data_IF_761200636346
#
_entry.id   IF_761200636346
#
_cell.length_a   1.000
_cell.length_b   1.000
_cell.length_c   1.000
_cell.angle_alpha   90.00
_cell.angle_beta   90.00
_cell.angle_gamma   90.00
#
_symmetry.space_group_name_H-M   'P 1'
#
loop_
_entity.id
_entity.type
_entity.pdbx_description
1 polymer ?
#
# COMPACT_ATOMS: atom_id res chain seq x y z
N UNK A 1 0.71 -6.75 -20.99
CA UNK A 1 1.72 -8.03 -20.57
C UNK A 1 2.15 -8.18 -18.99
N UNK A 2 1.42 -8.80 -18.37
CA UNK A 2 1.31 -8.49 -16.73
C UNK A 2 2.42 -9.35 -15.87
N UNK A 3 3.07 -9.26 -15.00
CA UNK A 3 3.66 -9.67 -13.91
C UNK A 3 2.70 -10.58 -13.18
N UNK A 4 2.37 -11.43 -13.24
CA UNK A 4 2.05 -12.50 -12.87
C UNK A 4 2.77 -13.35 -12.01
N UNK A 5 2.28 -13.81 -10.89
CA UNK A 5 3.33 -14.32 -9.89
C UNK A 5 3.52 -16.10 -10.42
N UNK A 6 4.36 -16.72 -10.20
CA UNK A 6 4.59 -18.33 -10.19
C UNK A 6 4.20 -19.17 -9.61
N UNK A 7 4.03 -18.91 -8.27
CA UNK A 7 3.65 -20.52 -7.21
C UNK A 7 2.37 -19.99 -6.31
N UNK A 8 1.97 -19.66 -6.03
CA UNK A 8 0.68 -19.25 -5.09
C UNK A 8 -0.71 -19.81 -6.00
N UNK A 9 -1.41 -20.81 -5.78
CA UNK A 9 -2.46 -21.15 -6.31
C UNK A 9 -3.29 -21.36 -4.83
N UNK A 10 -4.34 -20.81 -5.85
CA UNK A 10 -5.79 -21.57 -4.41
C UNK A 10 -6.97 -21.44 -5.51
N UNK A 11 -7.60 -22.36 -3.89
CA UNK A 11 -8.90 -23.18 -5.05
C UNK A 11 -10.45 -22.06 -4.73
N UNK A 12 -11.24 -22.17 -5.73
CA UNK A 12 -12.13 -21.02 -5.15
C UNK A 12 -13.75 -22.22 -5.86
N UNK A 13 -14.36 -22.09 -5.02
CA UNK A 13 -15.72 -22.63 -4.70
C UNK A 13 -16.67 -21.88 -5.72
N UNK A 14 -17.28 -22.01 -6.49
CA UNK A 14 -18.31 -21.58 -7.14
C UNK A 14 -19.66 -21.38 -6.34
N UNK A 15 -20.23 -20.30 -5.46
CA UNK A 15 -21.23 -19.82 -5.30
C UNK A 15 -22.32 -18.94 -5.19
N UNK A 16 -23.82 -19.19 -4.78
CA UNK A 16 -24.60 -18.43 -5.70
C UNK A 16 -24.70 -17.40 -4.41
N UNK A 17 -24.33 -15.85 -5.24
CA UNK A 17 -24.64 -14.18 -4.76
C UNK A 17 -25.80 -13.48 -5.26
N UNK A 18 -25.81 -12.61 -4.76
CA UNK A 18 -26.40 -11.34 -4.92
C UNK A 18 -25.41 -10.69 -5.50
N UNK A 19 -25.48 -10.13 -6.39
CA UNK A 19 -24.42 -9.57 -7.78
C UNK A 19 -24.98 -7.79 -7.76
N UNK A 20 -24.41 -6.88 -7.45
CA UNK A 20 -24.30 -5.50 -7.67
C UNK A 20 -23.56 -4.75 -8.63
N UNK A 21 -23.75 -4.46 -9.94
CA UNK A 21 -22.64 -4.38 -10.62
C UNK A 21 -22.59 -2.84 -10.09
N UNK A 22 -21.57 -2.33 -10.31
CA UNK A 22 -20.92 -0.62 -9.69
C UNK A 22 -21.08 0.39 -10.71
N UNK A 23 -21.52 1.64 -10.29
CA UNK A 23 -21.58 2.80 -10.97
C UNK A 23 -21.44 3.94 -10.00
N UNK A 24 -20.53 4.84 -10.37
CA UNK A 24 -19.99 5.79 -9.43
C UNK A 24 -21.03 6.77 -9.37
N UNK A 25 -21.75 7.17 -11.12
CA UNK A 25 -23.05 7.74 -10.62
C UNK A 25 -24.19 8.21 -9.97
N UNK A 26 -24.55 6.38 -9.43
CA UNK A 26 -25.58 6.36 -8.30
C UNK A 26 -25.08 6.27 -6.87
N UNK A 27 -23.53 6.18 -6.64
CA UNK A 27 -23.28 6.52 -5.86
C UNK A 27 -23.07 7.65 -4.57
N UNK A 28 -24.20 7.82 -3.33
CA UNK A 28 -24.11 9.28 -2.49
C UNK A 28 -23.62 9.15 -1.13
N UNK A 29 -23.19 10.30 -0.53
CA UNK A 29 -23.09 10.16 1.01
C UNK A 29 -24.30 9.61 1.92
N UNK A 30 -24.46 9.30 2.59
CA UNK A 30 -25.29 9.36 3.91
C UNK A 30 -25.04 10.19 5.02
N UNK A 31 -25.52 11.66 4.39
CA UNK A 31 -25.56 12.46 5.14
C UNK A 31 -26.53 12.75 6.08
N UNK A 32 -27.12 11.55 6.31
CA UNK A 32 -28.51 11.54 7.31
C UNK A 32 -27.60 11.60 8.84
N UNK A 33 -28.51 11.86 9.62
CA UNK A 33 -28.13 12.16 10.87
C UNK A 33 -28.37 10.27 11.47
N UNK A 34 -29.22 9.57 10.66
CA UNK A 34 -29.13 8.42 11.13
C UNK A 34 -27.40 7.21 10.56
N UNK A 35 -27.74 8.03 9.22
CA UNK A 35 -26.56 7.71 8.89
C UNK A 35 -25.16 7.78 9.62
N UNK A 36 -25.03 9.23 10.24
CA UNK A 36 -23.79 9.00 11.15
C UNK A 36 -24.05 8.53 12.54
N UNK A 37 -25.40 8.83 13.22
CA UNK A 37 -25.42 7.54 14.41
C UNK A 37 -24.79 5.84 14.31
N UNK A 38 -25.10 5.48 12.74
CA UNK A 38 -25.11 4.18 11.92
C UNK A 38 -23.56 4.16 12.27
N UNK A 39 -22.27 5.30 11.88
CA UNK A 39 -21.14 5.09 11.55
C UNK A 39 -20.49 5.14 12.82
N UNK A 40 -20.56 5.96 13.79
CA UNK A 40 -20.42 6.24 15.00
C UNK A 40 -20.82 4.52 16.26
N UNK A 41 -21.75 4.09 16.03
CA UNK A 41 -22.26 3.06 16.30
C UNK A 41 -21.31 2.00 16.31
N UNK A 42 -20.36 2.08 15.06
CA UNK A 42 -19.26 0.82 14.68
C UNK A 42 -18.28 0.70 15.70
N UNK A 43 -18.24 2.23 15.99
CA UNK A 43 -16.83 1.69 17.53
C UNK A 43 -17.05 1.11 18.71
N UNK A 44 -18.53 0.75 18.69
CA UNK A 44 -19.09 -0.09 19.84
C UNK A 44 -19.16 -1.90 18.94
N UNK A 45 -19.51 -2.67 19.69
CA UNK A 45 -19.79 -4.36 19.12
C UNK A 45 -21.55 -4.07 18.91
N UNK A 46 -21.82 -4.89 17.62
CA UNK A 46 -23.29 -5.20 17.80
C UNK A 46 -23.98 -5.59 18.38
N UNK A 47 -24.05 -5.37 19.76
CA UNK A 47 -24.70 -6.04 20.57
C UNK A 47 -26.20 -6.25 20.35
N UNK A 48 -26.62 -4.95 19.73
CA UNK A 48 -28.37 -4.86 19.08
C UNK A 48 -29.19 -5.86 18.33
N UNK A 49 -27.71 -6.75 18.01
CA UNK A 49 -28.24 -8.00 17.08
C UNK A 49 -28.24 -9.09 18.07
N UNK A 50 -28.01 -9.09 18.79
CA UNK A 50 -28.23 -10.34 20.25
C UNK A 50 -26.67 -10.31 20.99
N UNK A 51 -26.35 -11.33 22.12
CA UNK A 51 -25.73 -11.50 22.51
C UNK A 51 -24.44 -12.43 21.95
N UNK A 52 -24.80 -13.12 21.03
CA UNK A 52 -23.66 -13.85 20.41
C UNK A 52 -22.76 -12.47 19.32
N UNK A 53 -23.33 -11.54 19.04
CA UNK A 53 -22.74 -10.61 18.32
C UNK A 53 -21.73 -9.51 19.60
N UNK A 54 -22.16 -9.48 20.88
CA UNK A 54 -21.35 -8.90 21.63
C UNK A 54 -20.14 -8.52 21.91
N UNK A 55 -19.42 -9.81 21.45
CA UNK A 55 -17.71 -10.35 21.16
C UNK A 55 -17.41 -9.74 19.35
N UNK A 56 -18.00 -9.18 18.88
CA UNK A 56 -17.70 -8.92 17.37
C UNK A 56 -17.92 -7.44 17.48
N UNK A 57 -16.20 -7.14 16.88
CA UNK A 57 -15.94 -5.32 16.08
C UNK A 57 -15.67 -5.78 14.76
N UNK A 58 -16.49 -4.62 14.10
CA UNK A 58 -16.70 -4.40 13.03
C UNK A 58 -15.68 -2.85 12.53
N UNK A 59 -14.86 -3.06 11.17
CA UNK A 59 -14.29 -1.83 10.97
C UNK A 59 -14.86 -0.66 10.79
N UNK A 60 -14.15 0.32 12.07
CA UNK A 60 -15.47 1.74 11.99
C UNK A 60 -14.54 2.65 11.21
N UNK A 61 -14.96 2.87 9.70
CA UNK A 61 -14.04 3.87 8.78
C UNK A 61 -14.45 5.31 9.51
N UNK A 62 -13.63 6.27 10.13
CA UNK A 62 -14.49 7.83 10.22
C UNK A 62 -15.18 8.31 9.84
N UNK A 63 -15.95 8.03 8.56
CA UNK A 63 -16.20 8.69 7.79
C UNK A 63 -17.92 8.08 7.47
N UNK A 64 -19.03 8.99 6.31
CA UNK A 64 -19.97 9.21 6.48
C UNK A 64 -19.93 7.43 5.22
N UNK A 65 -21.47 7.00 5.94
CA UNK A 65 -21.32 5.54 4.64
C UNK A 65 -21.71 6.21 3.32
N UNK A 66 -21.18 5.11 2.37
CA UNK A 66 -22.04 5.33 1.10
C UNK A 66 -23.26 4.62 0.67
N UNK A 67 -23.99 5.32 0.23
CA UNK A 67 -25.71 4.46 -0.13
C UNK A 67 -25.42 4.36 -1.90
N UNK A 68 -25.79 2.70 -1.91
CA UNK A 68 -25.57 2.64 -3.37
C UNK A 68 -26.99 2.16 -3.40
N UNK A 69 -27.87 2.45 -4.87
CA UNK A 69 -29.61 2.31 -4.80
C UNK A 69 -29.81 1.50 -5.80
N UNK A 70 -28.70 0.49 -6.35
CA UNK A 70 -28.75 -0.48 -7.08
C UNK A 70 -29.72 -1.79 -6.72
N UNK A 71 -30.12 -2.26 -8.00
CA UNK A 71 -31.13 -3.63 -7.53
C UNK A 71 -29.74 -4.95 -7.86
N UNK A 72 -30.31 -5.82 -7.14
CA UNK A 72 -29.02 -6.98 -7.44
C UNK A 72 -30.11 -7.84 -8.18
N UNK A 73 -29.08 -8.64 -8.79
CA UNK A 73 -29.57 -10.24 -9.12
C UNK A 73 -28.80 -11.38 -8.90
N UNK A 74 -29.30 -12.38 -8.82
CA UNK A 74 -29.04 -13.65 -8.63
C UNK A 74 -27.66 -13.91 -9.53
N UNK A 75 -26.33 -14.54 -9.33
CA UNK A 75 -25.70 -14.78 -10.04
C UNK A 75 -24.69 -15.95 -9.36
N UNK A 76 -23.72 -15.75 -9.51
CA UNK A 76 -22.22 -16.86 -9.54
C UNK A 76 -21.20 -15.79 -8.82
N UNK A 77 -20.68 -16.12 -7.72
CA UNK A 77 -19.43 -15.63 -7.29
C UNK A 77 -18.40 -16.66 -6.93
N UNK A 78 -17.40 -16.34 -6.03
CA UNK A 78 -15.93 -17.67 -6.59
C UNK A 78 -15.63 -17.36 -4.55
N UNK A 79 -15.86 -18.22 -4.02
CA UNK A 79 -15.24 -18.17 -1.87
C UNK A 79 -14.34 -19.21 -1.87
N UNK A 80 -13.15 -18.88 -1.76
CA UNK A 80 -11.79 -19.57 -1.31
C UNK A 80 -11.91 -20.78 -0.36
N UNK A 81 -11.60 -21.90 -0.84
CA UNK A 81 -12.25 -23.29 -0.41
C UNK A 81 -11.43 -24.15 -0.42
N UNK A 82 -11.07 -25.19 -0.02
CA UNK A 82 -9.80 -26.76 -0.24
C UNK A 82 -9.98 -27.38 -1.03
N UNK A 83 -11.07 -27.25 -2.37
CA UNK A 83 -11.38 -27.48 -3.75
C UNK A 83 -12.29 -26.24 -4.24
N UNK A 84 -12.14 -26.47 -5.58
CA UNK A 84 -13.12 -25.61 -6.75
C UNK A 84 -11.96 -25.85 -7.58
N UNK A 85 -12.41 -23.95 -8.85
CA UNK A 85 -11.39 -24.31 -9.79
C UNK A 85 -9.88 -23.18 -9.13
N UNK A 86 -8.99 -23.17 -10.14
CA UNK A 86 -7.68 -23.05 -9.21
C UNK A 86 -7.71 -21.27 -10.00
N UNK A 87 -7.56 -20.43 -8.92
CA UNK A 87 -6.81 -19.02 -9.40
C UNK A 87 -5.55 -18.95 -8.65
N UNK A 88 -5.37 -17.44 -8.61
CA UNK A 88 -3.88 -16.93 -8.06
C UNK A 88 -3.93 -16.07 -7.09
N UNK A 89 -3.38 -16.85 -5.89
CA UNK A 89 -3.28 -15.83 -4.55
C UNK A 89 -2.61 -14.50 -4.32
N UNK A 90 -3.54 -13.61 -3.88
CA UNK A 90 -3.01 -12.47 -3.68
C UNK A 90 -3.27 -11.80 -2.24
N UNK A 91 -2.60 -12.30 -1.42
CA UNK A 91 -2.73 -12.06 -0.25
C UNK A 91 -3.31 -12.95 0.87
N UNK A 92 -3.68 -12.88 1.93
CA UNK A 92 -4.43 -13.96 2.45
C UNK A 92 -6.14 -13.72 2.81
N UNK A 93 -6.27 -12.57 1.77
CA UNK A 93 -8.14 -12.28 1.42
C UNK A 93 -8.31 -12.18 0.52
N UNK A 94 -7.62 -12.21 -0.51
CA UNK A 94 -7.81 -11.87 -1.83
C UNK A 94 -7.16 -12.78 -3.11
N UNK A 95 -8.19 -13.20 -4.32
CA UNK A 95 -7.34 -14.29 -5.41
C UNK A 95 -7.37 -13.29 -6.63
N UNK A 96 -7.40 -13.86 -7.78
CA UNK A 96 -7.17 -13.65 -9.11
C UNK A 96 -7.91 -14.29 -9.88
N UNK A 97 -8.65 -14.17 -10.84
CA UNK A 97 -9.25 -15.16 -11.84
C UNK A 97 -9.42 -14.74 -13.19
N UNK A 98 -8.65 -15.80 -14.28
CA UNK A 98 -8.60 -15.15 -15.92
C UNK A 98 -9.90 -15.00 -16.41
N UNK A 99 -10.24 -13.94 -17.05
CA UNK A 99 -11.63 -13.36 -17.17
C UNK A 99 -11.19 -12.93 -18.94
N UNK A 100 -11.25 -13.99 -19.68
CA UNK A 100 -10.38 -13.73 -20.66
C UNK A 100 -8.94 -13.28 -21.33
N UNK A 101 -8.89 -11.84 -21.78
CA UNK A 101 -7.55 -11.44 -21.79
C UNK A 101 -6.94 -11.10 -20.32
N UNK A 102 -7.91 -10.55 -19.55
CA UNK A 102 -7.54 -9.36 -18.39
C UNK A 102 -7.75 -10.41 -17.50
N UNK A 103 -7.36 -10.12 -16.09
CA UNK A 103 -7.40 -10.66 -14.54
C UNK A 103 -8.40 -10.00 -13.92
N UNK A 104 -9.40 -10.55 -12.88
CA UNK A 104 -10.58 -9.95 -11.75
C UNK A 104 -9.39 -10.27 -10.60
N UNK A 105 -9.49 -8.89 -9.52
CA UNK A 105 -9.47 -8.92 -8.45
C UNK A 105 -10.46 -9.34 -8.03
N UNK A 106 -10.70 -9.98 -6.40
CA UNK A 106 -11.18 -10.01 -6.03
C UNK A 106 -10.88 -10.30 -4.33
N UNK A 107 -11.82 -9.14 -3.77
CA UNK A 107 -11.08 -8.98 -2.35
C UNK A 107 -12.37 -9.02 -1.15
N UNK A 108 -11.65 -9.94 -0.19
CA UNK A 108 -13.10 -10.28 0.69
C UNK A 108 -13.60 -11.98 0.06
N UNK A 109 -13.18 -12.19 -0.72
CA UNK A 109 -13.47 -13.65 -1.18
C UNK A 109 -12.93 -14.80 -0.45
N UNK A 110 -12.78 -14.65 1.31
CA UNK A 110 -12.44 -15.63 2.13
C UNK A 110 -11.01 -15.93 2.53
N UNK A 111 -10.78 -16.33 3.38
CA UNK A 111 -9.65 -16.37 4.03
C UNK A 111 -8.79 -17.68 3.75
N UNK A 112 -7.52 -17.81 3.56
CA UNK A 112 -6.41 -18.79 2.59
C UNK A 112 -7.77 -19.79 1.77
N UNK A 113 -7.88 -21.19 3.22
CA UNK A 113 -9.06 -22.38 2.58
C UNK A 113 -10.15 -22.32 3.31
N UNK A 114 -10.72 -21.57 4.30
CA UNK A 114 -11.43 -21.60 5.13
C UNK A 114 -12.27 -20.89 4.97
N UNK A 115 -12.55 -20.40 3.62
CA UNK A 115 -13.87 -19.66 3.71
C UNK A 115 -14.11 -17.84 4.54
N UNK A 116 -14.80 -17.59 5.28
CA UNK A 116 -15.39 -16.28 6.52
C UNK A 116 -14.65 -17.21 7.85
N UNK A 117 -13.94 -16.85 8.75
CA UNK A 117 -13.33 -17.01 9.63
C UNK A 117 -13.21 -16.30 10.61
N UNK A 118 -13.98 -16.32 11.84
CA UNK A 118 -13.70 -15.58 13.54
C UNK A 118 -11.73 -15.75 14.03
N UNK A 119 -11.64 -14.93 14.25
CA UNK A 119 -10.18 -14.72 14.50
C UNK A 119 -10.74 -13.65 15.54
N UNK A 120 -10.13 -13.83 17.12
CA UNK A 120 -9.12 -13.14 18.35
C UNK A 120 -8.77 -11.82 17.71
N UNK A 121 -9.13 -10.77 18.22
CA UNK A 121 -8.39 -9.57 18.19
C UNK A 121 -7.57 -9.80 18.73
N UNK A 122 -6.13 -8.47 18.47
CA UNK A 122 -5.09 -8.55 19.06
C UNK A 122 -5.39 -7.58 20.37
N UNK A 123 -6.10 -6.48 19.67
CA UNK A 123 -6.91 -5.35 20.76
C UNK A 123 -7.75 -5.03 20.32
N UNK A 124 -9.21 -4.71 21.54
CA UNK A 124 -9.10 -5.61 22.81
C UNK A 124 -9.49 -7.06 22.67
N UNK A 125 -8.29 -7.84 23.43
CA UNK A 125 -8.06 -8.86 23.63
C UNK A 125 -9.37 -10.04 23.91
N UNK A 126 -11.02 -9.34 24.23
CA UNK A 126 -11.80 -10.02 24.76
C UNK A 126 -12.82 -10.05 23.41
N UNK A 127 -12.67 -9.37 22.38
CA UNK A 127 -13.33 -9.34 20.77
C UNK A 127 -12.60 -9.95 19.83
N UNK A 128 -13.46 -10.27 19.39
CA UNK A 128 -13.14 -11.01 17.92
C UNK A 128 -13.70 -10.45 16.78
N UNK A 129 -13.12 -10.92 15.26
CA UNK A 129 -13.25 -10.15 14.17
C UNK A 129 -13.52 -11.28 13.06
N UNK A 130 -14.69 -10.79 12.20
CA UNK A 130 -14.50 -11.67 10.67
C UNK A 130 -13.90 -11.60 9.73
N UNK A 131 -13.47 -12.64 9.36
CA UNK A 131 -11.94 -12.35 8.38
C UNK A 131 -12.62 -13.37 7.30
N UNK A 132 -11.98 -12.26 6.37
CA UNK A 132 -11.97 -13.21 4.49
C UNK A 132 -12.71 -12.74 4.09
N UNK A 133 -13.57 -11.31 4.53
CA UNK A 133 -14.78 -11.14 3.92
C UNK A 133 -14.70 -9.40 3.67
N UNK A 134 -15.61 -8.51 2.91
CA UNK A 134 -15.81 -6.84 2.83
C UNK A 134 -16.99 -6.87 3.74
N UNK A 135 -17.53 -5.75 4.13
CA UNK A 135 -18.49 -5.27 4.73
C UNK A 135 -18.99 -4.52 3.73
N UNK A 136 -20.64 -4.31 3.94
CA UNK A 136 -21.57 -3.17 3.35
C UNK A 136 -20.52 -2.19 2.79
N UNK A 137 -20.74 -1.24 3.85
CA UNK A 137 -19.74 -0.22 3.81
C UNK A 137 -18.26 -0.24 3.63
N UNK A 138 -17.38 -1.04 3.92
CA UNK A 138 -16.32 -1.31 2.86
C UNK A 138 -15.70 -1.50 1.81
N UNK A 139 -16.51 -1.92 1.10
CA UNK A 139 -16.88 -2.88 0.02
C UNK A 139 -17.19 -1.22 -1.21
N UNK A 140 -18.13 -1.33 -0.96
CA UNK A 140 -19.27 0.02 -1.72
C UNK A 140 -17.97 1.57 -1.68
N UNK A 141 -17.04 1.78 -0.33
CA UNK A 141 -16.05 2.78 -0.46
C UNK A 141 -14.95 1.83 -1.05
N UNK A 142 -14.31 0.96 -1.40
CA UNK A 142 -13.24 0.65 -1.99
C UNK A 142 -13.75 0.83 -3.38
N UNK A 143 -14.76 0.09 -3.92
CA UNK A 143 -15.02 0.80 -5.37
C UNK A 143 -15.28 2.07 -5.39
N UNK A 144 -15.73 2.88 -5.02
CA UNK A 144 -16.09 4.05 -5.14
C UNK A 144 -15.06 5.26 -5.00
N UNK A 145 -14.16 4.70 -3.56
CA UNK A 145 -12.82 6.00 -3.85
C UNK A 145 -11.40 5.28 -4.57
N UNK A 146 -11.69 3.95 -5.06
CA UNK A 146 -10.38 3.31 -6.42
C UNK A 146 -11.52 4.32 -7.53
N UNK A 147 -12.38 4.66 -8.01
CA UNK A 147 -12.65 5.61 -9.04
C UNK A 147 -12.56 6.75 -9.00
N UNK A 148 -12.86 7.27 -8.04
CA UNK A 148 -12.81 8.77 -7.60
C UNK A 148 -11.23 9.22 -7.27
N UNK A 149 -10.42 8.41 -6.71
CA UNK A 149 -8.83 8.80 -6.86
C UNK A 149 -8.39 8.24 -8.23
N UNK A 150 -8.83 7.31 -8.97
CA UNK A 150 -8.45 6.69 -10.33
C UNK A 150 -8.49 8.54 -11.22
N UNK A 151 -9.76 9.29 -11.41
CA UNK A 151 -9.73 10.55 -11.85
C UNK A 151 -9.14 11.38 -11.47
N UNK A 152 -8.64 11.60 -9.93
CA UNK A 152 -7.59 12.76 -10.23
C UNK A 152 -6.20 12.04 -10.21
N UNK A 153 -6.19 10.72 -10.27
CA UNK A 153 -4.57 10.40 -11.07
C UNK A 153 -4.15 10.50 -12.42
N UNK A 154 -5.72 10.54 -12.86
CA UNK A 154 -5.61 10.70 -14.50
C UNK A 154 -5.06 11.99 -15.01
N UNK A 155 -5.20 13.01 -13.94
CA UNK A 155 -4.70 14.70 -14.56
C UNK A 155 -3.42 14.27 -14.53
N UNK A 156 -3.03 14.07 -13.70
CA UNK A 156 -0.94 13.66 -13.92
C UNK A 156 -0.99 12.73 -14.64
N UNK A 157 -1.41 11.92 -15.38
CA UNK A 157 -0.63 10.91 -16.09
C UNK A 157 -0.45 9.57 -15.13
N UNK A 158 -1.02 9.21 -14.28
CA UNK A 158 -1.26 8.12 -13.38
C UNK A 158 -2.77 7.54 -13.32
N UNK A 159 -2.90 6.29 -12.50
CA UNK A 159 -3.77 5.29 -12.69
C UNK A 159 -3.79 4.58 -11.71
N UNK A 160 -4.95 4.11 -10.74
CA UNK A 160 -4.86 2.94 -10.27
C UNK A 160 -4.66 1.78 -11.03
N UNK A 161 -4.18 0.79 -9.82
CA UNK A 161 -3.90 -0.42 -10.07
C UNK A 161 -5.25 -1.28 -10.11
N UNK A 162 -6.78 -0.84 -9.89
CA UNK A 162 -7.74 -1.90 -9.95
C UNK A 162 -8.51 -0.76 -10.63
N UNK A 163 -9.71 -1.67 -11.76
CA UNK A 163 -10.99 -0.90 -12.55
C UNK A 163 -12.11 -1.20 -11.19
N UNK A 164 -12.88 -0.53 -10.55
CA UNK A 164 -14.18 -1.22 -9.93
C UNK A 164 -15.26 -1.55 -11.21
N UNK A 165 -16.06 -3.06 -11.25
CA UNK A 165 -16.92 -3.81 -11.43
C UNK A 165 -17.76 -3.53 -11.01
N UNK A 166 -18.36 -4.50 -9.79
CA UNK A 166 -19.14 -4.71 -9.26
C UNK A 166 -18.96 -5.52 -8.00
N UNK A 167 -19.67 -5.51 -6.90
CA UNK A 167 -19.40 -6.75 -5.91
C UNK A 167 -20.38 -7.44 -5.62
N UNK A 168 -20.28 -8.45 -4.42
CA UNK A 168 -20.86 -9.53 -4.21
C UNK A 168 -21.22 -9.29 -3.05
N UNK A 169 -22.59 -10.07 -2.52
CA UNK A 169 -22.92 -10.30 -1.44
C UNK A 169 -23.24 -12.09 -1.12
N UNK A 170 -22.56 -12.63 -0.14
CA UNK A 170 -22.44 -13.90 0.36
C UNK A 170 -23.87 -14.10 1.11
N UNK A 171 -24.56 -15.48 0.84
CA UNK A 171 -25.60 -15.94 1.38
C UNK A 171 -24.64 -17.28 2.90
N UNK A 172 -24.55 -16.48 3.34
CA UNK A 172 -23.88 -17.12 4.78
C UNK A 172 -24.93 -17.25 6.04
N UNK A 173 -24.72 -18.78 6.52
CA UNK A 173 -25.26 -19.04 7.56
C UNK A 173 -24.90 -18.47 8.96
N UNK A 174 -23.13 -18.56 8.87
CA UNK A 174 -22.70 -18.03 10.06
C UNK A 174 -23.14 -16.52 10.47
N UNK A 175 -23.20 -16.10 11.67
CA UNK A 175 -23.66 -14.54 11.91
C UNK A 175 -24.16 -13.70 10.54
N UNK A 176 -25.53 -14.48 10.40
CA UNK A 176 -26.20 -14.10 9.07
C UNK A 176 -26.83 -12.70 9.16
N UNK A 177 -26.80 -12.08 10.61
CA UNK A 177 -27.17 -10.25 10.57
C UNK A 177 -26.14 -9.68 9.70
N UNK A 178 -25.15 -10.17 10.04
CA UNK A 178 -23.52 -9.55 9.47
C UNK A 178 -23.65 -10.21 8.11
N UNK A 179 -24.15 -9.13 6.83
CA UNK A 179 -23.57 -9.60 6.07
C UNK A 179 -22.22 -9.45 4.73
N UNK A 180 -21.54 -10.18 4.23
CA UNK A 180 -20.32 -10.42 3.90
C UNK A 180 -20.38 -10.25 2.43
N UNK A 181 -19.59 -9.46 2.01
CA UNK A 181 -19.25 -9.29 0.98
C UNK A 181 -17.91 -9.08 0.07
N UNK A 182 -17.74 -9.51 -1.33
CA UNK A 182 -16.52 -9.76 -1.91
C UNK A 182 -16.62 -8.26 -3.44
N UNK A 183 -15.51 -7.59 -3.27
CA UNK A 183 -15.37 -6.43 -4.00
C UNK A 183 -14.38 -6.85 -5.47
N UNK A 184 -14.96 -6.77 -7.06
CA UNK A 184 -14.54 -7.46 -8.07
C UNK A 184 -14.36 -6.13 -8.71
N UNK A 185 -12.94 -6.65 -9.30
CA UNK A 185 -12.12 -5.46 -9.74
C UNK A 185 -11.65 -5.88 -11.31
N UNK A 186 -10.79 -5.16 -12.22
CA UNK A 186 -9.79 -5.79 -12.99
C UNK A 186 -8.45 -4.86 -12.49
N UNK A 187 -7.76 -6.16 -12.73
CA UNK A 187 -6.56 -5.70 -12.01
C UNK A 187 -5.40 -5.30 -13.03
N UNK A 188 -4.60 -4.08 -12.75
CA UNK A 188 -3.41 -4.19 -13.83
C UNK A 188 -2.30 -5.05 -13.68
N UNK A 189 -1.96 -5.43 -12.62
CA UNK A 189 -0.74 -6.08 -12.04
C UNK A 189 -0.92 -6.94 -10.65
N UNK A 190 -0.26 -7.61 -10.26
CA UNK A 190 -0.28 -8.48 -8.53
C UNK A 190 0.68 -8.22 -7.99
N UNK A 191 2.66 -8.02 -8.66
CA UNK A 191 3.70 -7.67 -7.96
C UNK A 191 3.32 -6.43 -7.16
N UNK A 192 3.96 -6.67 -6.11
CA UNK A 192 3.77 -5.37 -4.89
C UNK A 192 5.40 -4.60 -4.93
N UNK A 193 5.31 -3.33 -4.77
CA UNK A 193 6.24 -2.35 -4.80
C UNK A 193 7.31 -3.00 -3.48
N UNK A 194 6.63 -3.02 -2.01
CA UNK A 194 7.40 -3.66 -1.26
C UNK A 194 7.77 -4.76 -1.22
N UNK A 195 7.55 -6.00 -1.02
CA UNK A 195 6.95 -7.39 -1.08
C UNK A 195 8.06 -7.79 -2.17
N UNK A 196 8.23 -7.83 -3.36
CA UNK A 196 7.97 -8.02 -4.42
C UNK A 196 9.68 -6.84 -4.96
N UNK A 197 9.28 -6.09 -5.55
CA UNK A 197 10.46 -5.37 -6.22
C UNK A 197 11.73 -4.20 -5.53
N UNK A 198 11.16 -4.11 -4.35
CA UNK A 198 11.77 -3.39 -3.02
C UNK A 198 12.89 -4.43 -2.59
N UNK A 199 12.25 -6.09 -2.16
CA UNK A 199 12.93 -6.86 -1.48
C UNK A 199 13.60 -7.50 -2.63
N UNK A 200 13.45 -7.13 -3.75
CA UNK A 200 14.33 -8.34 -4.53
C UNK A 200 15.68 -6.85 -5.27
N UNK A 201 15.27 -5.86 -4.62
CA UNK A 201 16.50 -4.85 -5.16
C UNK A 201 17.30 -4.95 -3.92
N UNK A 202 17.21 -5.22 -2.69
CA UNK A 202 17.48 -5.00 -1.45
C UNK A 202 18.38 -6.44 -1.80
N UNK A 203 17.71 -7.01 -1.72
CA UNK A 203 18.45 -8.63 -1.99
C UNK A 203 20.00 -8.44 -2.95
N UNK A 204 19.24 -7.87 -4.47
CA UNK A 204 20.41 -7.70 -5.44
C UNK A 204 21.37 -6.69 -4.81
N UNK A 205 21.37 -5.38 -4.08
CA UNK A 205 22.34 -4.69 -3.38
C UNK A 205 23.11 -5.54 -2.89
N UNK A 206 22.74 -6.51 -2.17
CA UNK A 206 23.17 -6.77 -0.72
C UNK A 206 24.61 -8.26 -1.24
N UNK A 207 23.96 -8.45 -2.41
CA UNK A 207 24.97 -9.54 -3.50
C UNK A 207 26.33 -8.87 -3.73
N UNK A 208 26.00 -7.16 -3.98
CA UNK A 208 26.81 -6.61 -5.18
C UNK A 208 27.38 -5.94 -4.04
N UNK A 209 27.26 -5.78 -2.57
CA UNK A 209 28.07 -4.81 -1.87
C UNK A 209 29.90 -5.13 -1.85
N UNK A 210 29.91 -6.01 -2.46
CA UNK A 210 31.72 -6.88 -1.98
C UNK A 210 32.47 -6.16 -2.76
N UNK A 211 31.69 -5.58 -3.70
CA UNK A 211 32.51 -5.05 -5.49
C UNK A 211 32.92 -3.24 -5.60
N UNK A 212 32.56 -2.96 -4.38
CA UNK A 212 32.49 -1.21 -4.29
C UNK A 212 33.41 -0.92 -3.26
N UNK A 213 33.95 0.12 -3.23
CA UNK A 213 34.87 0.90 -2.45
C UNK A 213 34.15 1.62 -1.18
N UNK A 214 33.62 1.01 -0.06
CA UNK A 214 32.83 1.51 0.71
C UNK A 214 33.49 3.16 1.25
N UNK A 215 34.81 3.43 1.16
CA UNK A 215 35.39 4.46 1.67
C UNK A 215 34.93 5.63 0.59
N UNK A 216 34.93 5.63 -0.54
CA UNK A 216 33.86 6.24 -2.03
C UNK A 216 32.38 6.55 -1.51
N UNK A 217 31.56 5.43 -1.46
CA UNK A 217 30.76 5.54 -0.85
C UNK A 217 29.99 6.18 0.08
N UNK A 218 31.00 6.28 1.13
CA UNK A 218 30.54 6.74 2.32
C UNK A 218 30.95 8.30 2.07
N UNK A 219 31.66 8.84 1.49
CA UNK A 219 31.83 10.40 0.68
C UNK A 219 30.39 10.70 0.19
N UNK A 220 29.68 10.09 -0.20
CA UNK A 220 28.71 10.96 -1.04
C UNK A 220 27.46 11.24 -0.01
N UNK A 221 27.59 10.67 0.84
CA UNK A 221 26.94 11.45 2.15
C UNK A 221 26.84 12.29 2.72
N UNK A 222 26.08 13.13 3.09
CA UNK A 222 26.67 14.18 4.01
C UNK A 222 27.51 14.11 5.30
N UNK A 223 28.29 14.72 6.11
CA UNK A 223 29.27 14.53 7.00
C UNK A 223 28.56 13.83 8.14
N UNK A 224 27.51 14.68 8.48
CA UNK A 224 26.26 13.97 9.39
C UNK A 224 25.84 12.28 9.36
N UNK A 225 26.06 11.83 8.41
CA UNK A 225 26.08 10.38 7.76
C UNK A 225 27.60 9.58 7.65
N UNK A 226 28.39 10.68 7.92
CA UNK A 226 29.52 9.33 7.63
C UNK A 226 29.94 8.81 8.42
N UNK A 227 29.48 9.31 10.11
CA UNK A 227 29.90 8.37 11.06
C UNK A 227 29.07 6.64 11.02
N UNK A 228 29.33 5.84 11.88
CA UNK A 228 28.92 4.73 12.54
C UNK A 228 27.30 5.25 12.74
N UNK A 229 27.43 6.53 14.19
CA UNK A 229 26.46 7.14 14.18
C UNK A 229 25.71 7.56 13.90
N UNK A 230 25.85 8.56 12.59
CA UNK A 230 25.28 8.65 11.95
C UNK A 230 24.51 8.00 10.80
N UNK A 231 24.64 6.76 10.18
CA UNK A 231 23.98 5.44 10.15
C UNK A 231 23.11 5.27 10.89
N UNK A 232 23.43 4.48 12.16
CA UNK A 232 23.15 4.32 12.97
C UNK A 232 21.64 4.96 13.65
N UNK A 233 21.88 6.38 13.94
CA UNK A 233 20.85 7.32 14.35
C UNK A 233 19.96 7.67 13.20
N UNK A 234 20.23 7.14 11.83
CA UNK A 234 19.04 7.59 11.01
C UNK A 234 18.46 5.98 11.35
N UNK A 235 18.60 4.80 11.17
CA UNK A 235 18.72 3.69 11.72
C UNK A 235 17.51 3.50 13.03
N UNK A 236 18.14 4.55 14.15
CA UNK A 236 17.40 4.64 15.50
C UNK A 236 16.43 5.64 15.52
N UNK A 237 16.36 6.78 14.90
CA UNK A 237 15.52 7.98 14.68
C UNK A 237 14.26 6.89 13.56
N UNK A 238 14.51 6.25 12.64
CA UNK A 238 13.42 5.37 12.05
C UNK A 238 12.71 4.62 13.27
N UNK A 239 13.68 3.26 13.82
CA UNK A 239 13.65 2.37 15.11
C UNK A 239 12.80 2.25 16.50
N UNK A 240 12.80 3.65 16.63
CA UNK A 240 12.58 4.00 17.92
C UNK A 240 11.10 5.08 18.64
N UNK A 241 11.10 5.91 17.20
CA UNK A 241 10.03 6.71 17.54
C UNK A 241 8.34 6.96 16.27
N UNK A 242 7.58 6.39 17.20
CA UNK A 242 6.34 6.44 16.38
C UNK A 242 5.76 7.79 17.62
N UNK A 243 4.64 8.75 17.22
CA UNK A 243 4.66 10.03 18.03
C UNK A 243 4.12 9.47 19.65
N UNK A 244 4.81 9.98 20.39
CA UNK A 244 4.34 10.04 21.71
C UNK A 244 4.02 11.39 22.31
N UNK A 245 4.79 12.33 21.51
CA UNK A 245 5.16 13.75 21.92
C UNK A 245 5.69 15.33 20.89
N UNK A 246 6.10 14.83 20.14
CA UNK A 246 7.04 15.58 19.17
C UNK A 246 5.95 16.57 17.88
N UNK A 247 6.40 17.41 18.42
CA UNK A 247 5.58 18.46 17.39
C UNK A 247 5.98 18.40 15.60
N UNK A 248 5.53 18.03 14.37
CA UNK A 248 5.90 17.55 13.30
C UNK A 248 7.05 18.35 12.37
N UNK A 249 6.66 19.60 13.01
CA UNK A 249 7.66 20.53 11.98
C UNK A 249 9.21 20.53 12.75
N UNK A 250 9.24 19.71 14.10
CA UNK A 250 10.41 19.83 14.70
C UNK A 250 10.87 18.40 14.09
N UNK A 251 10.39 17.46 13.66
CA UNK A 251 11.29 16.70 12.94
C UNK A 251 11.37 16.24 11.64
N UNK A 252 10.65 17.10 10.48
CA UNK A 252 10.98 17.50 9.11
C UNK A 252 12.03 18.48 9.39
N UNK A 253 12.42 19.51 10.60
CA UNK A 253 13.06 20.60 10.58
C UNK A 253 14.33 19.88 11.20
N UNK A 254 14.58 18.88 11.95
CA UNK A 254 15.66 18.20 11.94
C UNK A 254 16.38 16.83 11.43
N UNK A 255 17.72 16.72 11.35
CA UNK A 255 18.40 15.81 10.91
C UNK A 255 18.40 15.79 9.16
N UNK A 256 19.26 14.36 9.38
CA UNK A 256 19.67 13.87 7.83
C UNK A 256 19.54 14.84 6.58
N UNK A 257 18.26 14.99 6.34
CA UNK A 257 17.88 15.13 5.20
C UNK A 257 17.41 16.49 4.46
N UNK A 258 17.97 17.68 5.67
CA UNK A 258 17.69 18.38 5.35
C UNK A 258 19.32 19.38 4.00
N UNK A 259 20.19 18.61 4.15
CA UNK A 259 21.55 18.95 3.68
C UNK A 259 21.56 17.80 2.47
N UNK A 260 21.05 17.58 1.49
CA UNK A 260 21.24 15.64 1.04
C UNK A 260 20.81 16.26 -0.73
N UNK A 261 21.61 17.11 -1.08
CA UNK A 261 21.64 17.55 -2.36
C UNK A 261 22.47 16.56 -2.98
N UNK A 262 23.88 15.98 -2.24
CA UNK A 262 25.08 15.37 -3.07
C UNK A 262 24.36 14.07 -3.76
N UNK A 263 23.14 13.79 -2.95
CA UNK A 263 22.70 12.02 -3.50
C UNK A 263 21.82 11.92 -4.54
N UNK A 264 21.60 13.13 -4.97
CA UNK A 264 20.54 13.42 -5.89
C UNK A 264 21.60 13.07 -7.18
N UNK A 265 22.99 13.27 -6.88
CA UNK A 265 24.23 13.26 -8.01
C UNK A 265 24.82 12.01 -8.37
N UNK A 266 24.26 10.81 -7.40
CA UNK A 266 24.21 9.75 -7.85
C UNK A 266 23.64 9.33 -9.50
N UNK A 267 22.87 9.95 -10.04
CA UNK A 267 22.38 9.90 -11.45
C UNK A 267 23.67 10.30 -12.26
N UNK A 268 24.56 11.39 -11.94
CA UNK A 268 25.41 12.16 -12.59
C UNK A 268 26.66 11.51 -11.91
N UNK A 269 27.12 11.18 -10.71
CA UNK A 269 28.61 10.58 -10.62
C UNK A 269 29.13 9.97 -11.19
N UNK A 270 30.30 9.75 -11.50
CA UNK A 270 31.20 8.42 -12.04
C UNK A 270 31.09 7.50 -11.49
N UNK A 271 30.37 6.70 -11.39
CA UNK A 271 30.35 5.12 -10.92
C UNK A 271 31.29 4.54 -10.81
N UNK A 272 32.64 4.56 -12.30
CA UNK A 272 33.31 3.97 -12.33
C UNK A 272 34.69 3.98 -11.65
N UNK A 273 34.79 5.16 -10.87
CA UNK A 273 35.81 5.30 -9.47
C UNK A 273 35.35 4.51 -8.21
N UNK A 274 33.85 4.14 -8.20
CA UNK A 274 33.72 3.06 -6.77
C UNK A 274 33.80 1.72 -7.01
N UNK A 275 34.09 1.20 -8.15
CA UNK A 275 33.76 -0.10 -8.66
C UNK A 275 34.96 -0.63 -8.71
N UNK A 276 36.11 -1.35 -7.75
CA UNK A 276 37.00 -2.12 -7.65
C UNK A 276 36.92 -2.94 -8.27
N UNK A 277 36.31 -3.90 -8.87
CA UNK A 277 36.04 -5.24 -10.10
C UNK A 277 35.01 -5.12 -10.93
N UNK A 278 35.17 -4.89 -12.13
CA UNK A 278 34.50 -4.97 -13.11
C UNK A 278 33.96 -6.21 -13.80
N UNK A 279 32.96 -7.03 -12.47
CA UNK A 279 32.47 -8.60 -12.88
C UNK A 279 31.30 -8.22 -13.65
N UNK A 280 30.57 -9.31 -13.74
CA UNK A 280 29.30 -9.20 -14.96
C UNK A 280 28.58 -9.96 -13.96
N UNK A 281 27.57 -9.11 -13.89
CA UNK A 281 26.13 -9.77 -13.08
C UNK A 281 24.94 -10.22 -14.14
N UNK A 282 24.92 -11.40 -14.51
CA UNK A 282 24.39 -11.78 -16.01
C UNK A 282 24.86 -11.38 -17.56
N UNK A 283 23.94 -10.48 -17.71
CA UNK A 283 24.25 -9.78 -18.88
C UNK A 283 24.87 -8.37 -19.11
N UNK A 284 24.97 -7.77 -17.61
CA UNK A 284 25.17 -6.03 -17.49
C UNK A 284 26.33 -6.08 -16.67
N UNK A 285 27.41 -5.19 -17.11
CA UNK A 285 28.74 -4.64 -16.32
C UNK A 285 27.79 -3.88 -15.36
N UNK A 286 29.21 -3.90 -13.99
CA UNK A 286 28.12 -3.90 -12.76
C UNK A 286 27.82 -1.98 -12.53
N UNK A 287 28.59 -1.22 -13.84
CA UNK A 287 28.37 0.00 -13.35
C UNK A 287 26.88 0.56 -13.85
N UNK A 288 26.77 -0.49 -15.20
CA UNK A 288 25.77 -0.08 -16.09
C UNK A 288 24.38 -0.54 -15.07
N UNK A 289 24.39 -1.58 -14.24
CA UNK A 289 23.64 -2.06 -13.38
C UNK A 289 23.35 -0.89 -12.70
N UNK A 290 24.24 -0.49 -11.79
CA UNK A 290 24.13 0.34 -10.79
C UNK A 290 23.01 1.52 -11.13
N UNK A 291 23.73 2.09 -12.60
CA UNK A 291 23.33 3.40 -13.01
C UNK A 291 21.43 2.94 -13.26
N UNK A 292 21.58 2.08 -13.78
CA UNK A 292 19.58 1.59 -13.99
C UNK A 292 18.94 1.51 -12.71
N UNK A 293 19.51 0.75 -11.71
CA UNK A 293 18.69 0.50 -10.51
C UNK A 293 18.80 2.00 -9.68
N UNK A 294 19.76 2.87 -10.19
CA UNK A 294 19.92 4.50 -9.38
C UNK A 294 18.37 5.24 -9.96
N UNK A 295 18.21 4.98 -11.35
CA UNK A 295 16.91 5.79 -12.17
C UNK A 295 15.60 5.21 -11.47
N UNK A 296 15.26 3.43 -11.42
CA UNK A 296 14.46 2.51 -10.96
C UNK A 296 14.09 3.41 -9.59
N UNK A 297 15.10 3.23 -8.76
CA UNK A 297 15.02 3.88 -7.81
C UNK A 297 14.40 5.23 -7.92
N UNK A 298 14.86 6.24 -8.18
CA UNK A 298 14.76 7.94 -8.16
C UNK A 298 13.02 7.93 -8.70
N UNK A 299 12.60 6.92 -9.66
CA UNK A 299 11.74 7.02 -10.64
C UNK A 299 10.47 6.02 -9.58
N UNK A 300 10.45 5.30 -8.61
CA UNK A 300 9.86 4.63 -7.61
C UNK A 300 9.71 5.79 -6.82
N UNK A 301 10.47 6.36 -5.74
CA UNK A 301 9.91 7.77 -4.84
C UNK A 301 9.44 8.91 -5.93
N UNK A 302 9.18 9.24 -6.77
CA UNK A 302 8.71 10.11 -7.86
C UNK A 302 7.57 9.51 -7.79
N UNK A 303 7.19 8.12 -8.48
CA UNK A 303 5.85 7.89 -8.39
C UNK A 303 5.20 7.68 -7.21
N UNK A 304 5.34 7.44 -6.29
CA UNK A 304 5.29 7.19 -4.77
C UNK A 304 4.66 8.55 -4.37
N UNK A 305 5.74 9.57 -4.45
CA UNK A 305 5.59 10.97 -3.95
C UNK A 305 4.33 11.90 -4.55
N UNK A 306 4.09 11.86 -6.26
CA UNK A 306 3.22 12.17 -7.18
C UNK A 306 1.88 11.67 -6.59
N UNK A 307 1.55 10.24 -6.24
CA UNK A 307 0.27 9.74 -6.00
C UNK A 307 -0.22 10.35 -5.02
N UNK A 308 0.99 10.22 -3.31
CA UNK A 308 0.15 10.95 -1.99
C UNK A 308 0.10 12.43 -2.69
N UNK A 309 0.49 13.21 -3.12
CA UNK A 309 0.36 14.50 -3.11
C UNK A 309 -0.78 14.67 -4.05
N UNK A 310 -1.09 13.98 -5.41
CA UNK A 310 -2.61 13.95 -6.14
C UNK A 310 -3.75 13.91 -4.50
N UNK A 311 -3.65 12.61 -3.91
CA UNK A 311 -4.40 12.62 -2.86
C UNK A 311 -4.49 13.74 -1.98
N UNK A 312 -3.56 14.09 -1.52
CA UNK A 312 -3.46 15.44 -0.34
C UNK A 312 -4.40 16.71 -1.43
N UNK A 313 -3.68 17.12 -2.51
CA UNK A 313 -4.42 18.23 -3.24
C UNK A 313 -5.76 17.90 -3.31
N UNK A 314 -6.62 16.44 -3.60
CA UNK A 314 -7.43 16.54 -3.74
C UNK A 314 -8.51 15.96 -2.17
N UNK A 315 -8.04 16.44 -1.04
CA UNK A 315 -8.49 15.97 0.11
C UNK A 315 -8.94 14.58 0.23
N UNK A 316 -8.37 13.92 -0.06
CA UNK A 316 -8.19 12.42 0.00
C UNK A 316 -7.28 11.94 0.99
N UNK A 317 -7.96 11.05 2.44
CA UNK A 317 -6.74 10.22 3.08
C UNK A 317 -6.80 8.62 2.21
N UNK A 318 -5.95 8.57 2.10
CA UNK A 318 -5.55 6.80 2.09
C UNK A 318 -6.34 5.81 2.97
N UNK A 319 -6.40 6.31 4.20
CA UNK A 319 -6.55 5.74 5.16
C UNK A 319 -5.99 5.31 6.17
N UNK A 320 -5.77 6.66 6.96
CA UNK A 320 -5.24 6.36 8.32
C UNK A 320 -5.94 6.96 9.32
N UNK A 321 -5.99 6.48 10.18
CA UNK A 321 -7.03 6.51 11.59
C UNK A 321 -6.74 5.80 12.42
N UNK A 322 -7.52 6.02 13.62
CA UNK A 322 -7.85 5.03 14.89
C UNK A 322 -9.17 4.55 15.07
N UNK A 323 -9.14 3.01 15.37
CA UNK A 323 -10.28 2.24 15.73
C UNK A 323 -10.55 2.28 16.86
N UNK A 324 -10.95 0.99 17.12
CA UNK A 324 -11.03 0.10 17.88
C UNK A 324 -9.06 0.06 18.87
N UNK A 325 -8.58 -0.11 17.61
CA UNK A 325 -6.50 -0.24 18.99
C UNK A 325 -5.98 1.15 18.73
N UNK A 326 -6.21 2.02 19.68
CA UNK A 326 -5.36 3.22 19.91
C UNK A 326 -4.34 2.81 20.16
N UNK A 327 -3.69 1.88 19.98
CA UNK A 327 -1.90 2.04 19.78
C UNK A 327 -1.50 1.18 18.82
N UNK A 328 -2.36 1.27 17.65
CA UNK A 328 -2.31 0.72 16.32
C UNK A 328 -2.87 1.40 15.77
N UNK A 329 -2.87 2.62 14.81
CA UNK A 329 -3.82 3.14 13.89
C UNK A 329 -3.36 2.01 12.58
N UNK A 330 -4.56 2.10 12.07
CA UNK A 330 -4.62 1.85 10.64
C UNK A 330 -3.89 3.31 9.42
N UNK A 331 -3.32 2.22 8.52
CA UNK A 331 -2.51 3.04 7.65
C UNK A 331 -2.51 2.18 6.18
N UNK A 332 -2.99 2.73 5.45
CA UNK A 332 -3.15 1.88 3.92
C UNK A 332 -2.12 2.57 3.13
N UNK A 333 -1.19 3.44 3.56
CA UNK A 333 -0.66 4.19 2.92
C UNK A 333 1.27 3.57 3.28
N UNK A 334 1.52 2.82 2.40
CA UNK A 334 2.60 1.88 2.79
C UNK A 334 2.97 1.28 1.05
N UNK A 335 4.29 1.03 0.81
CA UNK A 335 4.77 0.29 -0.53
C UNK A 335 4.77 -1.47 -0.69
N UNK A 336 3.08 -1.64 -0.03
CA UNK A 336 2.47 -2.76 -0.58
C UNK A 336 1.29 -2.68 -1.01
N UNK A 337 0.89 -1.18 -0.76
CA UNK A 337 -0.62 -0.75 -1.39
C UNK A 337 -0.21 0.07 -2.90
N UNK A 338 1.23 -0.34 -3.71
CA UNK A 338 1.42 -0.14 -5.14
C UNK A 338 1.78 -1.59 -5.64
N UNK A 339 1.01 -1.53 -6.86
CA UNK A 339 1.28 -2.72 -7.89
C UNK A 339 2.22 -2.07 -8.48
N UNK A 340 3.02 -2.98 -9.61
CA UNK A 340 4.01 -3.05 -10.35
C UNK A 340 3.57 -3.15 -11.73
N UNK A 341 3.35 -2.24 -12.66
CA UNK A 341 2.91 -2.22 -14.02
C UNK A 341 3.57 -3.15 -14.67
N UNK A 342 3.21 -3.33 -15.69
CA UNK A 342 3.72 -4.41 -16.98
C UNK A 342 4.42 -3.13 -17.72
N UNK A 343 5.46 -3.54 -18.31
CA UNK A 343 6.69 -3.05 -19.21
C UNK A 343 5.94 -1.57 -20.19
N UNK A 344 4.72 -3.00 -20.59
CA UNK A 344 3.67 -1.19 -21.83
C UNK A 344 3.68 0.07 -21.35
N UNK A 345 3.48 0.22 -20.09
CA UNK A 345 2.93 1.15 -18.48
C UNK A 345 4.51 2.04 -18.88
N UNK A 346 3.81 3.57 -19.18
CA UNK A 346 4.91 4.70 -18.99
C UNK A 346 5.48 4.55 -17.33
N UNK A 347 4.31 4.04 -16.65
CA UNK A 347 4.33 4.96 -14.94
C UNK A 347 4.94 3.23 -14.66
N UNK A 348 5.97 3.05 -13.65
CA UNK A 348 6.29 2.09 -12.82
C UNK A 348 5.37 1.50 -11.89
N UNK A 349 4.48 1.78 -11.25
CA UNK A 349 3.39 1.98 -10.00
C UNK A 349 1.62 2.20 -10.53
N UNK A 350 1.39 2.04 -9.74
CA UNK A 350 -0.14 2.19 -9.45
C UNK A 350 -0.54 2.14 -8.50
N UNK A 351 -0.91 3.02 -7.55
CA UNK A 351 -1.30 2.72 -5.71
C UNK A 351 -2.96 1.87 -6.30
N UNK A 352 -3.24 0.66 -5.09
CA UNK A 352 -4.62 0.23 -5.34
C UNK A 352 -4.59 -0.26 -3.41
N UNK A 353 -5.74 -0.65 -3.30
CA UNK A 353 -6.29 -0.51 -1.47
C UNK A 353 -6.43 0.67 -1.11
N UNK A 354 -7.95 0.99 -1.30
CA UNK A 354 -8.52 2.45 -0.80
C UNK A 354 -10.04 1.69 -0.07
N UNK A 355 -9.90 0.72 0.83
CA UNK A 355 -11.21 0.18 1.07
C UNK A 355 -11.67 1.25 2.43
N UNK A 356 -10.73 2.07 3.05
CA UNK A 356 -10.06 2.62 3.97
C UNK A 356 -10.36 3.83 3.49
N UNK A 357 -9.92 4.00 2.67
CA UNK A 357 -9.90 5.79 2.14
C UNK A 357 -11.09 6.38 2.13
N UNK A 358 -11.18 8.03 2.55
CA UNK A 358 -12.64 8.60 2.59
C UNK A 358 -12.18 10.23 2.25
N UNK A 359 -12.61 10.86 2.04
CA UNK A 359 -12.74 12.72 1.74
C UNK A 359 -12.49 13.48 2.88
N UNK A 360 -12.07 14.31 2.77
CA UNK A 360 -12.36 15.72 4.09
C UNK A 360 -14.00 15.41 3.88
N UNK A 361 -14.95 15.80 2.68
CA UNK A 361 -16.11 16.24 3.05
C UNK A 361 -17.17 15.13 4.04
N UNK A 362 -16.83 14.04 3.85
CA UNK A 362 -17.32 12.94 4.77
C UNK A 362 -16.92 12.62 5.96
N UNK A 363 -15.39 13.18 5.96
CA UNK A 363 -15.20 13.15 7.09
C UNK A 363 -15.83 13.24 8.81
N UNK A 364 -15.82 11.90 9.85
CA UNK A 364 -16.46 12.34 10.84
C UNK A 364 -15.56 11.81 11.85
N UNK A 365 -15.10 12.70 12.80
CA UNK A 365 -13.59 12.63 14.12
C UNK A 365 -14.61 11.48 15.25
N UNK A 366 -13.82 10.48 15.12
CA UNK A 366 -14.41 9.07 15.92
C UNK A 366 -13.76 9.75 17.31
N UNK A 367 -12.58 10.49 17.92
CA UNK A 367 -12.15 10.50 18.83
C UNK A 367 -13.42 11.41 19.51
N UNK A 368 -13.11 10.39 21.14
CA UNK A 368 -14.00 11.14 22.10
C UNK A 368 -13.90 12.03 22.37
N UNK A 369 -14.68 13.22 23.00
CA UNK A 369 -14.34 14.02 23.34
C UNK A 369 -15.23 15.66 23.06
N UNK A 370 -14.70 16.96 22.97
CA UNK A 370 -15.02 17.86 21.89
C UNK A 370 -14.71 17.78 20.29
N UNK A 371 -15.41 17.21 19.36
CA UNK A 371 -14.96 17.43 18.17
C UNK A 371 -15.71 15.71 17.69
N UNK A 372 -16.29 14.84 19.08
CA UNK A 372 -16.53 13.25 18.03
C UNK A 372 -17.97 13.86 17.54
N UNK A 373 -17.81 13.17 16.46
CA UNK A 373 -19.00 12.98 15.73
C UNK A 373 -18.87 14.04 14.74
N UNK A 374 -18.28 15.23 14.55
CA UNK A 374 -18.09 16.18 13.76
C UNK A 374 -17.21 15.90 12.62
N UNK A 375 -17.16 17.21 11.96
CA UNK A 375 -16.57 17.21 10.72
C UNK A 375 -14.83 17.90 11.22
N UNK A 376 -14.12 17.34 11.78
CA UNK A 376 -12.90 17.67 12.33
C UNK A 376 -12.05 18.04 11.63
N UNK A 377 -12.06 19.42 10.60
CA UNK A 377 -10.97 19.52 9.75
C UNK A 377 -9.35 19.60 9.94
N UNK A 378 -9.26 19.56 10.89
CA UNK A 378 -7.59 19.96 12.21
C UNK A 378 -7.21 18.51 11.90
N UNK A 379 -7.88 17.62 12.73
CA UNK A 379 -7.95 16.18 12.90
C UNK A 379 -7.69 15.66 11.24
N UNK A 380 -8.25 15.70 10.61
CA UNK A 380 -7.98 15.34 8.96
C UNK A 380 -6.80 15.39 8.41
N UNK A 381 -6.92 16.44 8.41
CA UNK A 381 -4.98 16.75 8.14
C UNK A 381 -4.08 16.31 8.56
N UNK A 382 -4.37 16.74 9.90
CA UNK A 382 -3.15 15.75 10.61
C UNK A 382 -3.42 14.25 10.25
N UNK A 383 -4.05 13.56 10.14
CA UNK A 383 -4.24 12.20 9.30
C UNK A 383 -3.72 11.97 8.16
N UNK A 384 -4.26 12.78 7.16
CA UNK A 384 -3.37 12.83 6.16
C UNK A 384 -2.12 13.17 5.72
N UNK A 385 -1.85 13.99 6.68
CA UNK A 385 -0.07 13.99 7.59
C UNK A 385 0.76 13.07 6.97
N UNK A 386 0.20 12.38 8.62
CA UNK A 386 0.41 10.72 8.89
C UNK A 386 0.73 9.89 8.16
N UNK A 387 0.03 9.32 6.89
CA UNK A 387 0.33 8.88 6.01
C UNK A 387 1.58 9.18 5.02
N UNK A 388 1.54 10.57 4.60
CA UNK A 388 3.16 10.85 4.54
C UNK A 388 3.99 10.74 4.98
N UNK A 389 4.22 10.17 6.07
CA UNK A 389 5.37 9.87 7.18
C UNK A 389 5.36 8.02 7.34
N UNK A 390 4.23 7.51 6.90
CA UNK A 390 4.04 6.58 6.86
C UNK A 390 4.77 5.66 5.53
N UNK A 391 4.47 6.41 4.32
CA UNK A 391 5.17 6.48 2.78
C UNK A 391 6.66 6.36 3.15
N UNK A 392 7.31 7.72 3.79
CA UNK A 392 8.83 8.18 4.01
C UNK A 392 9.04 6.83 4.78
N UNK A 393 8.23 6.30 6.23
CA UNK A 393 9.39 5.41 6.67
C UNK A 393 9.33 3.93 5.89
N UNK A 394 8.06 3.05 5.30
CA UNK A 394 8.11 2.31 4.23
C UNK A 394 9.39 2.64 3.23
N UNK A 395 9.35 3.59 2.42
CA UNK A 395 10.56 3.79 1.61
C UNK A 395 11.63 3.65 2.16
N UNK A 396 12.24 4.10 3.70
CA UNK A 396 13.34 4.08 4.39
C UNK A 396 13.93 2.47 4.80
N UNK A 397 12.47 1.98 4.40
CA UNK A 397 12.92 0.56 4.70
C UNK A 397 12.32 0.05 6.33
N UNK A 398 11.37 0.93 6.79
CA UNK A 398 10.08 0.27 8.25
C UNK A 398 9.28 0.17 7.75
N UNK A 399 8.63 -1.12 8.09
CA UNK A 399 7.72 -1.40 8.25
C UNK A 399 6.94 -1.31 9.20
N UNK A 400 5.94 -0.31 9.25
CA UNK A 400 4.77 -0.58 9.95
C UNK A 400 3.98 -1.13 10.58
N UNK A 401 3.57 -1.79 9.62
CA UNK A 401 2.20 -2.83 9.46
C UNK A 401 2.45 -4.34 10.30
N UNK A 402 2.21 -4.41 11.12
CA UNK A 402 2.43 -5.70 12.12
C UNK A 402 2.47 -7.59 11.01
N UNK A 403 1.96 -7.20 9.87
CA UNK A 403 1.30 -8.27 9.03
C UNK A 403 2.75 -8.25 8.25
N UNK A 404 3.64 -7.50 8.27
CA UNK A 404 5.10 -7.83 7.10
C UNK A 404 6.17 -7.52 7.56
N UNK A 405 7.39 -8.57 7.54
CA UNK A 405 8.61 -8.77 8.04
C UNK A 405 9.39 -8.43 6.84
N UNK A 406 9.62 -7.25 6.43
CA UNK A 406 11.26 -7.18 5.89
C UNK A 406 12.45 -8.05 6.86
N UNK A 407 13.03 -9.04 6.00
CA UNK A 407 13.62 -9.90 6.08
C UNK A 407 14.55 -9.28 7.10
N UNK A 408 15.57 -9.38 8.51
CA UNK A 408 16.93 -8.90 8.83
C UNK A 408 17.36 -7.66 7.70
N UNK A 409 17.16 -6.27 8.33
CA UNK A 409 18.05 -5.09 7.60
C UNK A 409 19.28 -5.47 7.80
N UNK A 410 19.69 -5.82 6.40
CA UNK A 410 21.34 -5.46 6.56
C UNK A 410 21.67 -4.10 6.48
N UNK A 411 22.51 -4.53 7.70
CA UNK A 411 23.82 -3.18 7.04
C UNK A 411 24.50 -2.52 5.85
N UNK A 412 24.02 -2.55 5.02
CA UNK A 412 24.14 -2.51 3.82
C UNK A 412 24.48 -1.11 3.64
N UNK A 413 25.41 -0.36 2.96
CA UNK A 413 26.20 1.15 3.43
C UNK A 413 25.30 1.48 1.84
N UNK A 414 25.41 0.62 0.62
CA UNK A 414 24.69 0.74 -0.33
C UNK A 414 23.33 0.52 -0.32
N UNK A 415 22.37 0.19 0.37
CA UNK A 415 20.92 -0.41 0.43
C UNK A 415 20.70 0.72 1.11
N UNK A 416 21.63 1.27 2.01
CA UNK A 416 20.95 2.23 3.08
C UNK A 416 21.43 3.77 1.88
N UNK A 417 22.08 3.93 1.20
CA UNK A 417 21.80 4.92 -0.04
C UNK A 417 20.60 4.57 -0.97
N UNK A 418 20.68 3.79 -1.09
CA UNK A 418 19.61 3.32 -2.09
C UNK A 418 17.87 3.78 -1.38
N UNK A 419 17.34 4.12 -0.13
CA UNK A 419 16.56 4.19 0.91
C UNK A 419 16.37 5.44 0.73
N UNK A 420 17.54 6.14 0.67
CA UNK A 420 17.58 7.57 1.13
C UNK A 420 17.11 8.21 -0.37
N UNK A 421 17.30 7.62 -1.31
CA UNK A 421 17.45 8.66 -3.00
C UNK A 421 15.82 8.19 -2.60
N UNK A 422 15.12 7.11 -2.68
CA UNK A 422 13.94 7.04 -2.60
C UNK A 422 13.19 8.14 -1.90
N UNK A 423 13.43 8.16 -0.41
CA UNK A 423 12.40 9.36 0.10
C UNK A 423 13.13 9.99 -0.30
N UNK A 424 14.12 11.22 -0.37
CA UNK A 424 14.65 12.38 -1.18
C UNK A 424 13.85 12.36 -2.78
N UNK A 425 13.56 11.76 -3.62
CA UNK A 425 12.65 11.58 -4.62
C UNK A 425 11.25 11.56 -4.57
N UNK A 426 10.55 10.94 -3.58
CA UNK A 426 9.43 11.03 -2.91
C UNK A 426 9.00 12.45 -2.40
N UNK A 427 9.79 13.24 -1.63
CA UNK A 427 10.04 14.46 -0.97
C UNK A 427 9.71 15.09 -2.13
N UNK A 428 11.02 15.18 -3.30
CA UNK A 428 10.62 16.12 -4.15
C UNK A 428 9.80 16.00 -5.57
N UNK A 429 9.60 15.15 -5.45
CA UNK A 429 7.94 14.70 -6.34
C UNK A 429 6.85 15.55 -5.31
N UNK A 430 6.27 14.69 -4.25
CA UNK A 430 5.74 15.08 -3.35
C UNK A 430 5.38 16.99 -3.63
N UNK A 431 6.80 17.28 -2.71
CA UNK A 431 6.63 19.23 -3.19
C UNK A 431 6.95 20.09 -4.68
N UNK A 432 7.30 19.18 -5.21
CA UNK A 432 7.64 20.10 -6.67
C UNK A 432 7.09 19.89 -7.88
N UNK A 433 6.15 19.12 -7.98
CA UNK A 433 4.93 18.87 -9.24
C UNK A 433 6.09 17.67 -10.16
N UNK A 434 6.94 18.93 -10.85
CA UNK A 434 7.54 18.57 -12.19
C UNK A 434 8.47 17.36 -12.05
N UNK A 435 8.38 16.30 -13.36
CA UNK A 435 9.80 15.64 -12.88
C UNK A 435 11.24 15.84 -13.14
N UNK A 436 12.24 15.66 -12.88
CA UNK A 436 13.27 15.75 -14.09
C UNK A 436 13.23 15.21 -15.26
N UNK A 437 13.26 15.79 -16.20
CA UNK A 437 13.28 16.03 -17.82
C UNK A 437 14.27 14.42 -17.77
N UNK A 438 13.48 13.31 -18.68
CA UNK A 438 14.92 12.15 -19.27
C UNK A 438 14.72 10.67 -18.93
N UNK A 439 13.70 10.19 -18.17
CA UNK A 439 13.75 9.04 -17.45
C UNK A 439 12.55 8.44 -18.65
N UNK A 440 13.16 7.28 -19.18
CA UNK A 440 12.68 6.46 -20.32
C UNK A 440 12.73 5.12 -19.73
N UNK A 441 11.27 4.19 -19.47
CA UNK A 441 11.42 3.01 -19.05
C UNK A 441 11.73 1.85 -19.70
N UNK A 442 12.50 1.92 -20.98
CA UNK A 442 12.68 0.76 -22.16
C UNK A 442 14.02 0.28 -21.72
N UNK A 443 15.32 1.61 -20.91
CA UNK A 443 16.19 1.70 -20.59
C UNK A 443 16.43 1.01 -19.58
N UNK A 444 15.50 0.84 -18.45
CA UNK A 444 15.49 0.32 -17.08
C UNK A 444 14.80 -0.81 -16.96
N UNK A 445 14.30 -1.03 -17.69
CA UNK A 445 13.07 -2.35 -17.62
C UNK A 445 13.62 -3.82 -17.17
N UNK A 446 14.81 -4.14 -17.68
CA UNK A 446 15.51 -5.22 -17.50
C UNK A 446 15.93 -5.11 -15.71
N UNK A 447 16.30 -4.16 -15.25
CA UNK A 447 16.69 -3.47 -14.00
C UNK A 447 15.44 -3.75 -13.37
N UNK A 448 14.11 -3.72 -13.65
CA UNK A 448 12.90 -3.92 -12.72
C UNK A 448 12.91 -5.37 -12.71
N UNK A 449 13.06 -6.21 -13.98
CA UNK A 449 12.72 -7.64 -14.06
C UNK A 449 13.93 -8.45 -13.39
N UNK A 450 15.05 -8.02 -13.08
CA UNK A 450 16.55 -8.36 -12.27
C UNK A 450 15.83 -8.59 -10.91
N UNK A 451 15.45 -7.26 -10.63
CA UNK A 451 14.67 -7.39 -8.78
C UNK A 451 13.71 -8.33 -8.91
N UNK A 452 12.77 -8.35 -10.18
CA UNK A 452 11.65 -9.53 -9.33
C UNK A 452 12.10 -10.82 -9.18
N UNK A 453 12.63 -10.84 -10.31
CA UNK A 453 13.75 -12.53 -10.18
C UNK A 453 14.37 -12.48 -8.79
N UNK A 454 14.91 -11.50 -8.63
CA UNK A 454 15.80 -11.59 -7.20
C UNK A 454 15.12 -11.72 -5.80
N UNK A 455 13.58 -11.45 -6.00
CA UNK A 455 12.46 -11.32 -4.96
C UNK A 455 11.81 -12.90 -4.83
N UNK A 456 11.88 -14.08 -6.01
CA UNK A 456 11.44 -14.88 -5.81
C UNK A 456 12.10 -16.11 -5.30
N UNK A 457 13.42 -15.83 -4.84
CA UNK A 457 14.54 -16.68 -4.70
C UNK A 457 14.79 -17.67 -5.79
N UNK A 458 14.69 -17.57 -7.21
CA UNK A 458 14.81 -17.98 -8.01
C UNK A 458 16.34 -17.30 -8.11
N UNK A 459 17.26 -17.84 -7.77
CA UNK A 459 18.59 -17.34 -7.46
C UNK A 459 19.16 -18.58 -8.86
N UNK A 460 18.99 -19.33 -9.91
CA UNK A 460 19.90 -20.01 -10.69
C UNK A 460 20.11 -18.86 -11.51
N UNK A 461 21.13 -18.16 -11.99
CA UNK A 461 21.66 -17.78 -12.53
C UNK A 461 23.29 -18.30 -12.56
#
# INVERSE_FOLDING_TARGET
>A
MYYLPQNAEVCLEEVQVNVYDFDPELVQNDTSESGKLKVLSRLQSPQNLGSDYESLLLPALPCQDLLDSKLSYLGIGYLKAQSGISGIKSGKRSALIPDGDRFLRLKGCGNLTEGFTIEPMVYPEDKKEIRGCCFQNTVIREQFMTWKINQALKSEGYFTGNIPLKYWEYQTSEYSLIKKYCGVFVTLGEKRLGSHLLTGLFKLLHNIEGFYNKNILVKLFPESRKTTDGVLSTVKILKNLGPANMLLDTWTSQGVYKDNTNLFDLSICDLSSFIENKEFIGRYNLIELIRKLVNVVYRIGWEVGIVKRVLQDNYISWGYFIDHNPFEPHCNAHCNNFIILGPQSTNILAPVDFDMAFSKTEFISPIEGEGFGTNDIDLFENWVNCERNCLEYTLAGQENMANFVYGNQSESVLATAFRDLLVLAFRESFDKGQPRLGWQRDSNEDAIELCLRYSQDIIDY
#
